data_IF_140398203081
#
_entry.id   IF_140398203081
#
_cell.length_a   1.000
_cell.length_b   1.000
_cell.length_c   1.000
_cell.angle_alpha   90.00
_cell.angle_beta   90.00
_cell.angle_gamma   90.00
#
_symmetry.space_group_name_H-M   'P 1'
#
loop_
_entity.id
_entity.type
_entity.pdbx_description
1 polymer ?
#
# COMPACT_ATOMS: atom_id res chain seq x y z
N UNK A 1 -10.50 0.65 -13.67
CA UNK A 1 -10.79 0.59 -12.34
C UNK A 1 -11.29 1.18 -11.28
N UNK A 2 -12.18 0.88 -10.88
CA UNK A 2 -12.78 1.19 -9.71
C UNK A 2 -12.40 1.17 -8.28
N UNK A 3 -11.94 0.14 -7.60
CA UNK A 3 -10.99 -0.58 -6.44
C UNK A 3 -9.81 -1.29 -7.08
N UNK A 4 -9.10 -0.91 -5.74
CA UNK A 4 -7.73 -1.92 -6.34
C UNK A 4 -7.11 -2.48 -5.02
N UNK A 5 -6.57 -3.33 -4.37
CA UNK A 5 -5.94 -4.24 -3.63
C UNK A 5 -4.68 -3.60 -3.78
N UNK A 6 -3.94 -2.74 -3.12
CA UNK A 6 -2.49 -2.45 -2.69
C UNK A 6 -1.83 -3.36 -2.00
N UNK A 7 -0.46 -3.48 -2.16
CA UNK A 7 0.38 -4.74 -1.40
C UNK A 7 1.54 -4.11 -1.11
N UNK A 8 2.22 -3.38 -0.48
CA UNK A 8 3.37 -2.90 -0.21
C UNK A 8 4.38 -3.63 0.84
N UNK A 9 5.47 -4.59 -0.10
CA UNK A 9 6.13 -5.66 0.81
C UNK A 9 7.17 -5.39 1.43
N UNK A 10 7.34 -5.37 2.39
CA UNK A 10 8.53 -5.46 3.30
C UNK A 10 8.97 -6.54 3.86
N UNK A 11 10.20 -6.75 4.34
CA UNK A 11 11.71 -8.09 4.27
C UNK A 11 10.16 -9.17 5.33
N UNK A 12 9.26 -8.77 6.03
CA UNK A 12 9.05 -9.42 6.75
C UNK A 12 7.24 -9.16 7.11
N UNK A 13 6.98 -8.12 6.82
CA UNK A 13 5.44 -7.61 7.06
C UNK A 13 5.21 -6.88 5.68
N UNK A 14 3.86 -6.58 5.59
CA UNK A 14 3.67 -5.95 4.31
C UNK A 14 1.95 -5.54 4.54
N UNK A 15 2.41 -3.97 3.92
CA UNK A 15 1.07 -3.25 3.94
C UNK A 15 0.30 -3.69 2.93
N UNK A 16 -1.00 -3.43 3.15
CA UNK A 16 -2.00 -3.21 3.00
C UNK A 16 -3.43 -2.70 2.78
N UNK A 17 -3.81 -2.73 1.72
CA UNK A 17 -4.89 -1.75 1.50
C UNK A 17 -5.56 -1.57 0.07
N UNK A 18 -7.24 -1.76 0.72
CA UNK A 18 -8.42 -1.30 -0.71
C UNK A 18 -9.00 -0.27 -0.71
N UNK A 19 -8.60 -0.01 -2.00
CA UNK A 19 -8.43 1.86 -2.04
C UNK A 19 -9.58 1.75 -3.03
N UNK A 20 -10.72 2.93 -2.71
CA UNK A 20 -11.73 3.05 -4.09
C UNK A 20 -11.01 4.77 -4.85
N UNK A 21 -10.98 4.15 -6.05
CA UNK A 21 -10.80 5.72 -7.36
C UNK A 21 -11.54 6.34 -6.79
N UNK A 22 -13.17 6.48 -6.72
CA UNK A 22 -14.27 7.45 -6.78
C UNK A 22 -13.50 8.75 -5.71
N UNK A 23 -13.23 8.66 -4.46
CA UNK A 23 -13.23 9.28 -3.75
C UNK A 23 -11.56 9.14 -2.49
N UNK A 24 -11.28 8.16 -2.92
CA UNK A 24 -9.88 7.54 -1.83
C UNK A 24 -10.29 6.70 -0.95
N UNK A 25 -11.67 6.65 -0.98
CA UNK A 25 -12.04 5.85 0.62
C UNK A 25 -11.48 4.20 0.67
N UNK A 26 -10.46 4.18 2.11
CA UNK A 26 -10.01 3.55 2.25
C UNK A 26 -10.94 2.25 3.09
N UNK A 27 -11.62 1.19 2.15
CA UNK A 27 -12.03 -0.02 2.59
C UNK A 27 -12.04 -1.10 4.03
N UNK A 28 -10.23 -1.33 3.66
CA UNK A 28 -9.76 -2.15 4.29
C UNK A 28 -8.46 -1.32 4.55
N UNK A 29 -7.40 -1.39 5.91
CA UNK A 29 -6.17 -1.13 5.78
C UNK A 29 -5.50 -1.94 6.88
N UNK A 30 -4.12 -2.58 6.86
CA UNK A 30 -4.05 -3.60 7.32
C UNK A 30 -2.06 -3.37 7.07
N UNK A 31 -1.16 -3.70 8.61
CA UNK A 31 -0.03 -4.57 7.91
C UNK A 31 0.05 -5.99 8.65
N UNK A 32 0.62 -6.83 7.58
CA UNK A 32 -0.13 -8.39 8.24
C UNK A 32 1.62 -8.88 7.51
N UNK A 33 1.91 -10.12 8.55
CA UNK A 33 3.14 -10.81 8.25
C UNK A 33 3.15 -11.42 6.65
N UNK A 34 3.69 -11.59 6.47
CA UNK A 34 3.80 -12.50 4.99
C UNK A 34 2.59 -13.56 4.86
N UNK A 35 2.50 -14.64 5.86
CA UNK A 35 2.38 -15.69 5.88
C UNK A 35 0.24 -15.42 6.10
N UNK A 36 0.14 -14.49 7.35
CA UNK A 36 -0.90 -13.70 7.07
C UNK A 36 -1.48 -13.24 5.92
N UNK A 37 -1.05 -12.42 5.51
CA UNK A 37 -1.48 -11.74 3.71
C UNK A 37 -1.55 -12.72 2.82
N UNK A 38 -0.70 -13.79 2.84
CA UNK A 38 -1.32 -15.62 2.24
C UNK A 38 -2.46 -15.88 2.41
N UNK A 39 -2.59 -16.02 3.80
CA UNK A 39 -3.78 -16.76 3.76
C UNK A 39 -5.16 -15.68 3.81
N UNK A 40 -4.52 -14.44 3.94
CA UNK A 40 -6.08 -13.52 3.97
C UNK A 40 -6.45 -13.18 2.56
N UNK A 41 -5.19 -12.91 1.42
CA UNK A 41 -6.03 -12.83 -0.18
C UNK A 41 -7.05 -13.16 -0.40
N UNK A 42 -7.24 -14.26 -0.51
CA UNK A 42 -8.33 -14.91 -1.36
C UNK A 42 -9.67 -14.59 -0.54
N UNK A 43 -9.43 -14.40 0.56
CA UNK A 43 -11.22 -13.42 1.59
C UNK A 43 -10.84 -12.06 1.16
N UNK A 44 -9.58 -11.55 1.19
CA UNK A 44 -10.08 -10.22 0.78
C UNK A 44 -10.04 -9.72 -1.12
N UNK A 45 -10.03 -10.85 -1.65
CA UNK A 45 -10.62 -10.15 -3.14
C UNK A 45 -12.11 -10.73 -3.30
N UNK A 46 -12.35 -11.87 -2.50
CA UNK A 46 -13.82 -12.48 -2.39
C UNK A 46 -14.58 -11.08 -1.81
N UNK A 47 -14.64 -10.45 -0.32
CA UNK A 47 -15.00 -9.85 0.59
C UNK A 47 -15.29 -8.57 -0.67
N UNK A 48 -14.03 -7.82 -1.13
CA UNK A 48 -13.57 -6.37 -1.32
C UNK A 48 -14.27 -6.44 -2.92
N UNK A 49 -13.80 -7.39 -3.60
CA UNK A 49 -13.75 -7.48 -4.91
C UNK A 49 -13.24 -6.71 -5.81
N UNK A 50 -11.81 -6.44 -5.87
CA UNK A 50 -11.00 -5.43 -6.28
C UNK A 50 -10.89 -5.01 -7.65
N UNK A 51 -10.38 -4.48 -8.77
CA UNK A 51 -10.68 -5.17 -9.91
C UNK A 51 -9.37 -5.59 -10.28
N UNK A 52 -8.01 -5.30 -9.56
CA UNK A 52 -6.98 -5.45 -9.78
C UNK A 52 -6.17 -5.79 -8.23
N UNK A 53 -5.47 -6.60 -8.12
CA UNK A 53 -3.79 -6.06 -7.12
C UNK A 53 -2.44 -5.22 -7.67
N UNK A 54 -2.02 -4.69 -6.60
CA UNK A 54 -0.65 -3.88 -7.18
C UNK A 54 -0.15 -4.34 -5.90
N UNK A 55 1.06 -4.60 -6.30
CA UNK A 55 2.31 -5.07 -5.72
C UNK A 55 3.56 -3.30 -6.16
N UNK A 56 3.72 -2.89 -5.16
CA UNK A 56 5.02 -2.39 -4.98
C UNK A 56 6.69 -3.02 -5.08
N UNK A 57 7.11 -2.30 -6.39
CA UNK A 57 8.38 -3.25 -6.71
C UNK A 57 9.52 -2.98 -6.02
N UNK A 58 9.58 -2.99 -4.92
CA UNK A 58 10.48 -2.93 -3.64
C UNK A 58 11.42 -4.20 -4.33
N UNK A 59 12.99 -3.95 -3.34
CA UNK A 59 13.69 -4.90 -3.44
C UNK A 59 13.77 -6.49 -2.88
N UNK A 60 12.15 -7.17 -2.72
CA UNK A 60 12.20 -8.45 -2.08
C UNK A 60 10.91 -8.81 -2.57
N UNK A 61 10.93 -8.61 -4.27
CA UNK A 61 9.10 -8.72 -4.72
C UNK A 61 9.23 -10.21 -4.67
N UNK A 62 10.39 -10.73 -5.79
CA UNK A 62 10.04 -11.86 -6.72
C UNK A 62 9.24 -12.81 -6.09
N UNK A 63 9.74 -13.65 -4.63
CA UNK A 63 9.63 -15.17 -4.25
C UNK A 63 7.49 -14.59 -4.19
N UNK A 64 7.70 -13.33 -2.89
CA UNK A 64 6.16 -13.07 -2.65
C UNK A 64 5.09 -12.42 -3.87
N UNK A 65 5.93 -12.14 -5.06
CA UNK A 65 5.15 -12.56 -5.97
C UNK A 65 4.55 -12.96 -6.47
N UNK A 66 4.96 -14.44 -6.89
CA UNK A 66 4.73 -15.74 -7.18
C UNK A 66 4.16 -16.06 -6.27
N UNK A 67 3.89 -16.35 -4.99
CA UNK A 67 3.24 -16.60 -4.01
C UNK A 67 2.03 -16.08 -4.00
N UNK A 68 1.57 -14.35 -4.31
CA UNK A 68 0.62 -13.93 -4.50
C UNK A 68 -0.23 -14.42 -5.63
N UNK A 69 0.35 -15.03 -6.82
CA UNK A 69 -0.31 -14.92 -8.18
C UNK A 69 -0.91 -16.48 -7.44
N UNK A 70 -0.07 -17.59 -6.99
CA UNK A 70 -1.01 -18.47 -6.83
C UNK A 70 -1.95 -18.32 -5.76
N UNK A 71 -2.29 -17.60 -4.63
CA UNK A 71 -3.44 -17.33 -4.25
C UNK A 71 -4.25 -16.61 -4.82
N UNK A 72 -4.26 -15.79 -5.95
CA UNK A 72 -5.60 -15.01 -6.80
C UNK A 72 -5.99 -16.18 -7.91
N UNK A 73 -6.93 -15.90 -8.21
CA UNK A 73 -7.97 -16.44 -9.10
C UNK A 73 -7.52 -16.22 -10.71
N UNK A 74 -7.35 -17.53 -11.31
CA UNK A 74 -6.69 -17.58 -12.30
C UNK A 74 -6.82 -16.33 -13.41
N UNK A 75 -6.13 -15.49 -13.95
CA UNK A 75 -5.75 -14.56 -14.71
C UNK A 75 -6.34 -13.38 -14.38
N UNK A 76 -6.31 -13.01 -12.85
CA UNK A 76 -6.40 -12.26 -12.09
C UNK A 76 -5.55 -11.16 -11.99
N UNK A 77 -5.76 -9.94 -12.16
CA UNK A 77 -4.85 -8.65 -12.72
C UNK A 77 -3.87 -8.31 -11.88
N UNK A 78 -2.64 -8.01 -11.99
CA UNK A 78 -1.67 -8.00 -10.53
C UNK A 78 -0.85 -7.05 -11.65
N UNK A 79 -0.85 -5.91 -11.06
CA UNK A 79 -0.06 -4.91 -11.25
C UNK A 79 1.64 -4.31 -10.57
N UNK A 80 2.60 -4.72 -11.40
CA UNK A 80 3.92 -4.09 -10.46
C UNK A 80 3.16 -2.66 -10.64
N UNK A 81 3.78 -1.75 -9.33
CA UNK A 81 4.17 -0.41 -9.55
C UNK A 81 5.22 -0.15 -8.70
N UNK A 82 6.05 1.09 -9.25
CA UNK A 82 7.40 1.62 -9.10
C UNK A 82 7.30 2.43 -7.91
N UNK A 83 7.60 1.98 -6.80
CA UNK A 83 7.73 2.95 -5.51
C UNK A 83 8.79 3.61 -5.49
N UNK A 84 8.36 5.22 -6.23
CA UNK A 84 9.29 6.03 -6.78
C UNK A 84 8.80 6.88 -5.54
N UNK A 85 9.63 7.37 -4.00
CA UNK A 85 9.54 7.92 -3.23
C UNK A 85 8.90 7.40 -2.80
N UNK A 86 7.77 6.91 -2.47
CA UNK A 86 6.56 6.04 -1.81
C UNK A 86 6.73 6.67 0.03
N UNK A 87 7.79 5.84 0.20
CA UNK A 87 7.84 6.07 1.70
C UNK A 87 7.95 7.08 2.35
N UNK A 88 9.30 8.18 1.43
CA UNK A 88 9.49 9.22 2.31
C UNK A 88 7.76 10.39 1.91
N UNK A 89 6.79 10.00 0.96
CA UNK A 89 5.18 10.72 1.56
C UNK A 89 4.85 10.29 2.13
N UNK A 90 4.45 8.93 2.71
CA UNK A 90 4.25 7.83 3.53
C UNK A 90 4.24 8.58 4.84
N UNK A 91 5.79 8.89 5.28
CA UNK A 91 6.11 9.57 6.60
C UNK A 91 5.25 10.67 6.25
N UNK A 92 5.77 11.56 5.56
CA UNK A 92 5.89 13.08 5.49
C UNK A 92 3.67 13.20 6.09
N UNK A 93 2.77 12.60 5.27
CA UNK A 93 1.18 11.92 5.34
C UNK A 93 1.03 12.15 6.91
N UNK A 94 1.37 10.66 7.37
CA UNK A 94 1.57 9.94 8.83
C UNK A 94 1.98 11.44 9.83
N UNK A 95 3.11 11.83 9.58
CA UNK A 95 3.60 13.25 10.65
C UNK A 95 2.55 14.46 10.65
N UNK A 96 1.72 14.95 9.71
CA UNK A 96 1.14 15.78 9.41
C UNK A 96 -0.24 15.35 10.12
N UNK A 97 -0.73 13.82 9.78
CA UNK A 97 -2.05 13.44 10.56
C UNK A 97 -1.78 13.05 11.85
N UNK A 98 -0.98 13.13 12.15
CA UNK A 98 -0.53 12.55 13.51
C UNK A 98 0.63 13.99 14.39
N UNK A 99 -0.17 14.90 14.77
CA UNK A 99 0.55 16.20 15.08
C UNK A 99 1.07 15.63 16.57
N UNK A 100 2.14 16.12 17.22
CA UNK A 100 3.09 15.33 18.44
C UNK A 100 2.32 15.76 19.22
N UNK A 101 1.42 15.64 20.19
CA UNK A 101 1.01 16.04 21.37
C UNK A 101 1.83 16.84 22.61
N UNK A 102 3.07 17.10 22.16
CA UNK A 102 3.70 17.80 22.99
C UNK A 102 4.29 19.32 22.06
N UNK A 103 4.17 20.51 22.70
CA UNK A 103 4.17 21.97 21.84
C UNK A 103 5.64 21.73 21.82
N UNK A 104 6.85 20.99 22.47
CA UNK A 104 8.20 21.23 21.79
C UNK A 104 8.56 20.33 20.59
N UNK A 105 7.62 19.41 20.49
CA UNK A 105 8.16 18.26 19.39
C UNK A 105 7.66 19.30 17.68
N UNK A 106 6.82 20.42 18.23
CA UNK A 106 6.82 20.61 17.15
C UNK A 106 7.30 21.80 16.52
N UNK A 107 8.52 22.17 16.58
CA UNK A 107 9.73 22.78 16.36
C UNK A 107 10.50 21.84 15.56
N UNK A 108 10.43 20.29 16.02
CA UNK A 108 11.48 19.55 15.44
C UNK A 108 11.06 19.32 13.64
N UNK A 109 11.61 20.18 12.61
CA UNK A 109 11.56 19.71 11.11
C UNK A 109 11.12 18.71 11.04
N UNK A 110 9.68 18.24 10.04
CA UNK A 110 8.65 17.28 9.87
C UNK A 110 9.88 16.27 9.31
N UNK A 111 11.02 16.10 8.38
CA UNK A 111 11.83 15.46 8.15
C UNK A 111 13.04 14.47 9.09
N UNK A 112 12.93 15.20 10.46
CA UNK A 112 13.88 14.82 11.53
C UNK A 112 12.48 14.08 12.28
N UNK A 113 11.39 13.87 12.26
CA UNK A 113 10.64 13.69 13.16
C UNK A 113 10.30 12.17 12.35
N UNK A 114 10.53 10.96 13.81
CA UNK A 114 10.52 9.92 13.36
C UNK A 114 8.76 9.19 13.76
N UNK A 115 8.03 8.27 12.98
CA UNK A 115 6.84 8.20 13.09
C UNK A 115 7.21 7.37 14.28
N UNK A 116 6.36 7.34 15.32
CA UNK A 116 5.95 6.40 16.42
C UNK A 116 5.40 5.40 16.34
N UNK A 117 4.76 5.30 15.10
CA UNK A 117 4.00 3.96 14.86
C UNK A 117 4.57 3.32 13.31
N UNK A 118 4.54 2.16 13.22
CA UNK A 118 4.29 1.57 11.51
C UNK A 118 3.80 2.17 10.67
N UNK A 119 4.01 2.76 9.87
CA UNK A 119 3.51 3.75 8.53
C UNK A 119 3.17 3.36 7.30
N UNK A 120 3.58 1.63 7.05
CA UNK A 120 3.86 0.72 6.30
C UNK A 120 1.99 0.68 4.97
N UNK A 121 1.37 1.04 6.42
CA UNK A 121 0.11 0.65 5.99
C UNK A 121 -0.44 2.25 4.82
N UNK A 122 -0.18 3.04 5.16
CA UNK A 122 0.21 4.17 4.11
C UNK A 122 0.87 4.41 3.38
N UNK A 123 1.89 3.78 2.90
CA UNK A 123 2.88 3.34 1.66
C UNK A 123 1.68 3.07 0.62
N UNK A 124 0.47 1.54 1.06
CA UNK A 124 -0.14 1.03 0.14
C UNK A 124 -1.20 1.79 -0.41
N UNK A 125 -1.29 2.76 0.31
CA UNK A 125 -3.19 3.53 0.36
C UNK A 125 -2.37 4.51 -0.46
N UNK A 126 -0.78 4.81 -0.68
CA UNK A 126 -0.57 5.77 -1.64
C UNK A 126 -0.01 5.24 -2.69
N UNK A 127 0.38 4.20 -2.85
CA UNK A 127 0.66 3.52 -4.22
C UNK A 127 -0.24 3.29 -4.72
N UNK A 128 -2.03 2.82 -4.22
CA UNK A 128 -3.20 2.77 -4.95
C UNK A 128 -3.36 4.39 -5.58
N UNK A 129 -3.30 5.27 -4.72
CA UNK A 129 -3.60 6.75 -4.79
C UNK A 129 -2.59 7.06 -6.30
N UNK A 130 -1.35 6.76 -6.07
CA UNK A 130 -0.66 7.13 -7.41
C UNK A 130 -0.96 6.47 -9.02
N UNK A 131 -1.17 5.42 -8.60
CA UNK A 131 -1.97 4.02 -9.26
C UNK A 131 -3.32 4.86 -10.50
N UNK A 132 -4.06 5.59 -9.70
CA UNK A 132 -5.14 6.02 -10.25
C UNK A 132 -5.06 7.36 -10.20
N UNK A 133 -3.81 8.27 -10.13
CA UNK A 133 -3.63 9.54 -10.72
C UNK A 133 -2.48 9.67 -12.01
N UNK A 134 -2.12 8.42 -12.21
CA UNK A 134 -1.24 8.38 -13.15
C UNK A 134 -2.16 8.02 -14.64
N UNK A 135 -2.31 9.28 -15.91
CA UNK A 135 -3.36 8.64 -16.36
C UNK A 135 -3.00 7.30 -17.45
N UNK A 136 -4.38 6.62 -18.02
CA UNK A 136 -3.78 5.43 -18.50
C UNK A 136 -3.08 5.15 -19.71
N UNK A 137 -2.61 6.25 -20.23
CA UNK A 137 -1.52 6.21 -21.34
C UNK A 137 -0.08 6.06 -21.18
N UNK A 138 0.45 5.35 -20.45
CA UNK A 138 2.03 5.15 -20.81
C UNK A 138 2.06 3.75 -21.69
N UNK A 139 1.48 3.70 -22.63
CA UNK A 139 1.93 2.36 -23.62
C UNK A 139 1.97 3.52 -24.80
N UNK A 140 3.20 3.99 -25.62
CA UNK A 140 3.76 3.80 -26.59
C UNK A 140 4.99 2.99 -26.93
#
# INVERSE_FOLDING_TARGET
MRRVLAIDPGRGKCGVAVVEKEDGTIAYRAVLSVSELLSLLPSLVETYKPDAVLMGDGTCTKHLQSEIIECLPPLFPLHLVPENHTSERARKRFVCENPPSQWLSRLIPISLRTPDKPYDDYVAVILAEDFFAKPENAKA
#
